data_IF_135514673422
#
_entry.id   IF_135514673422
#
_cell.length_a   1.000
_cell.length_b   1.000
_cell.length_c   1.000
_cell.angle_alpha   90.00
_cell.angle_beta   90.00
_cell.angle_gamma   90.00
#
_symmetry.space_group_name_H-M   'P 1'
#
loop_
_entity.id
_entity.type
_entity.pdbx_description
1 polymer ?
#
# COMPACT_ATOMS: atom_id res chain seq x y z
N UNK A 1 -9.77 -3.71 -9.76
CA UNK A 1 -9.83 -1.96 -10.30
C UNK A 1 -9.91 -1.36 -8.41
N UNK A 2 -8.90 -0.53 -8.18
CA UNK A 2 -8.35 0.50 -6.75
C UNK A 2 -10.13 0.87 -6.80
N UNK A 3 -10.76 1.53 -7.81
CA UNK A 3 -12.29 2.02 -6.91
C UNK A 3 -12.91 0.82 -6.58
N UNK A 4 -12.93 -0.06 -6.92
CA UNK A 4 -13.67 -1.23 -6.03
C UNK A 4 -13.02 -1.98 -5.15
N UNK A 5 -11.58 -1.91 -4.73
CA UNK A 5 -10.80 -2.16 -3.92
C UNK A 5 -11.42 -1.47 -2.39
N UNK A 6 -11.27 0.03 -3.07
CA UNK A 6 -11.97 0.99 -1.89
C UNK A 6 -13.04 0.77 -1.07
N UNK A 7 -14.23 0.48 -1.93
CA UNK A 7 -15.27 -0.03 -1.05
C UNK A 7 -15.70 -0.98 -0.47
N UNK A 8 -14.29 -1.99 -0.61
CA UNK A 8 -14.52 -3.00 0.84
C UNK A 8 -13.23 -2.93 1.99
N UNK A 9 -12.77 -1.52 2.05
CA UNK A 9 -11.79 -1.51 3.29
C UNK A 9 -12.97 -1.22 4.18
N UNK A 10 -12.58 -1.94 5.33
CA UNK A 10 -13.55 -2.17 6.50
C UNK A 10 -13.38 -1.68 7.56
N UNK A 11 -14.06 -0.25 6.70
CA UNK A 11 -14.18 0.96 8.45
C UNK A 11 -15.43 1.63 7.77
N UNK A 12 -16.18 2.34 8.88
CA UNK A 12 -17.09 3.48 8.62
C UNK A 12 -16.63 5.17 8.73
N UNK A 13 -15.09 5.01 9.39
CA UNK A 13 -14.26 6.27 9.28
C UNK A 13 -14.08 6.61 8.51
N UNK A 14 -14.49 8.06 8.09
CA UNK A 14 -14.45 8.97 7.13
C UNK A 14 -12.75 9.40 7.01
N UNK A 15 -12.21 9.96 8.11
CA UNK A 15 -10.87 9.64 8.40
C UNK A 15 -9.61 8.60 8.08
N UNK A 16 -10.07 7.67 7.37
CA UNK A 16 -9.16 6.66 7.59
C UNK A 16 -8.24 6.77 5.81
N UNK A 17 -7.34 6.46 6.19
CA UNK A 17 -6.33 6.11 4.95
C UNK A 17 -6.16 4.84 4.96
N UNK A 18 -6.21 4.80 3.59
CA UNK A 18 -6.42 3.19 2.51
C UNK A 18 -5.03 2.80 1.58
N UNK A 19 -4.56 2.06 1.61
CA UNK A 19 -3.37 1.28 0.74
C UNK A 19 -4.50 0.32 -0.38
N UNK A 20 -4.40 0.39 -1.12
CA UNK A 20 -5.10 -0.27 -2.03
C UNK A 20 -3.20 -1.20 -2.39
N UNK A 21 -2.83 -2.48 -1.97
CA UNK A 21 -1.39 -2.46 -2.14
C UNK A 21 -2.00 -4.00 -3.14
N UNK A 22 -1.26 -3.81 -4.68
CA UNK A 22 -1.22 -4.83 -5.15
C UNK A 22 0.53 -4.32 -5.93
N UNK A 23 0.48 -4.28 -7.49
CA UNK A 23 1.61 -4.36 -8.49
C UNK A 23 1.86 -3.27 -8.11
N UNK A 24 1.03 -1.99 -7.93
CA UNK A 24 1.19 -0.74 -7.26
C UNK A 24 0.66 -0.58 -6.04
N UNK A 25 1.03 0.55 -5.37
CA UNK A 25 0.60 0.77 -3.99
C UNK A 25 -0.49 2.08 -4.22
N UNK A 26 -1.65 1.91 -4.19
CA UNK A 26 -2.71 3.52 -4.28
C UNK A 26 -3.15 3.87 -2.48
N UNK A 27 -2.43 4.77 -2.18
CA UNK A 27 -2.61 5.69 -0.56
C UNK A 27 -3.12 6.72 -0.84
N UNK A 28 -4.03 6.67 -0.45
CA UNK A 28 -5.23 8.03 0.20
C UNK A 28 -6.17 7.84 1.17
N UNK A 29 -7.21 8.50 0.81
CA UNK A 29 -8.43 9.07 1.63
C UNK A 29 -9.59 9.16 0.71
N UNK A 30 -10.61 8.96 1.07
CA UNK A 30 -11.98 9.29 0.28
C UNK A 30 -12.36 10.74 1.00
N UNK A 31 -12.34 11.33 -0.18
CA UNK A 31 -13.10 12.65 0.28
C UNK A 31 -14.57 13.24 -0.21
N UNK A 32 -15.16 14.44 0.05
CA UNK A 32 -16.33 14.35 -1.03
C UNK A 32 -16.56 15.48 -1.57
N UNK A 33 -15.09 16.58 -1.53
CA UNK A 33 -14.71 17.30 -2.78
C UNK A 33 -13.37 17.19 -2.97
N UNK A 34 -12.93 17.14 -4.29
CA UNK A 34 -11.73 17.34 -4.86
C UNK A 34 -10.52 18.43 -4.16
N UNK A 35 -9.17 18.08 -4.22
CA UNK A 35 -8.21 19.18 -3.85
C UNK A 35 -7.44 19.51 -4.98
N UNK A 36 -7.44 20.80 -5.67
CA UNK A 36 -7.15 21.16 -6.33
C UNK A 36 -5.77 22.09 -5.58
N UNK A 37 -5.49 21.97 -5.08
CA UNK A 37 -4.26 23.08 -4.57
C UNK A 37 -2.76 22.53 -4.93
N UNK A 38 -2.24 23.58 -5.24
CA UNK A 38 -0.70 23.66 -5.26
C UNK A 38 -0.23 22.72 -4.65
N UNK A 39 0.13 22.39 -3.64
CA UNK A 39 0.44 21.56 -2.41
C UNK A 39 0.07 20.25 -2.80
N UNK A 40 -1.13 19.66 -3.34
CA UNK A 40 -1.61 18.37 -3.51
C UNK A 40 -0.82 18.39 -4.90
N UNK A 41 -0.75 19.24 -6.06
CA UNK A 41 0.03 18.95 -7.26
C UNK A 41 1.20 18.75 -7.08
N UNK A 42 2.26 19.37 -6.06
CA UNK A 42 3.44 19.38 -5.97
C UNK A 42 3.71 18.06 -5.14
N UNK A 43 2.83 17.50 -4.22
CA UNK A 43 3.32 16.36 -3.49
C UNK A 43 2.45 15.21 -4.46
N UNK A 44 2.14 15.28 -5.60
CA UNK A 44 1.85 14.23 -6.49
C UNK A 44 0.46 13.59 -6.13
N UNK A 45 -0.57 14.29 -5.74
CA UNK A 45 -1.95 13.60 -5.07
C UNK A 45 -2.42 13.62 -6.69
N UNK A 46 -3.63 12.90 -6.65
CA UNK A 46 -4.92 13.00 -7.82
C UNK A 46 -5.98 12.78 -6.84
N UNK A 47 -7.06 13.30 -7.40
CA UNK A 47 -8.55 12.96 -7.54
C UNK A 47 -9.26 12.11 -8.75
N UNK A 48 -9.44 10.99 -8.25
CA UNK A 48 -10.40 9.93 -8.90
C UNK A 48 -11.54 9.81 -8.48
N UNK A 49 -12.58 9.16 -9.38
CA UNK A 49 -14.26 9.36 -8.99
C UNK A 49 -13.98 7.57 -8.15
N UNK A 50 -14.39 8.09 -7.02
CA UNK A 50 -14.87 6.98 -5.93
C UNK A 50 -16.74 6.58 -6.14
N UNK A 51 -17.23 5.88 -5.28
CA UNK A 51 -18.39 5.55 -4.61
C UNK A 51 -19.34 7.23 -4.51
N UNK A 52 -20.49 7.37 -4.75
CA UNK A 52 -21.26 7.99 -4.26
C UNK A 52 -20.72 9.83 -4.47
N UNK A 53 -20.20 10.11 -5.60
CA UNK A 53 -20.07 11.00 -5.96
C UNK A 53 -18.66 11.67 -4.95
N UNK A 54 -18.50 10.57 -4.41
CA UNK A 54 -16.56 10.85 -3.04
C UNK A 54 -15.80 10.89 -4.27
N UNK A 55 -14.45 11.33 -3.89
CA UNK A 55 -13.11 11.44 -4.46
C UNK A 55 -12.17 10.38 -3.77
N UNK A 56 -11.67 9.59 -4.49
CA UNK A 56 -10.48 9.08 -3.58
C UNK A 56 -9.43 9.99 -4.40
N UNK A 57 -8.48 10.90 -3.08
CA UNK A 57 -7.66 11.23 -3.22
C UNK A 57 -6.14 10.42 -2.79
N UNK A 58 -5.53 10.54 -3.64
CA UNK A 58 -4.92 9.27 -3.71
C UNK A 58 -3.40 9.75 -4.33
N UNK A 59 -1.89 9.28 -3.84
CA UNK A 59 -0.52 9.30 -4.57
C UNK A 59 -0.29 7.60 -5.01
N UNK A 60 0.01 7.49 -6.28
CA UNK A 60 0.64 5.98 -6.81
C UNK A 60 2.19 6.20 -5.99
N UNK A 61 1.90 4.95 -5.90
CA UNK A 61 3.41 4.51 -5.07
C UNK A 61 3.68 3.04 -6.21
N UNK A 62 5.58 3.17 -6.18
CA UNK A 62 5.74 1.65 -6.28
C UNK A 62 5.92 0.98 -5.70
N UNK A 63 4.81 -0.14 -6.06
CA UNK A 63 4.33 -1.29 -5.01
C UNK A 63 5.52 -2.53 -4.51
N UNK A 64 4.19 -3.64 -4.78
CA UNK A 64 4.95 -4.94 -4.54
C UNK A 64 5.76 -5.36 -5.89
N UNK A 65 5.56 -4.62 -6.96
CA UNK A 65 6.36 -4.71 -8.44
C UNK A 65 7.95 -5.14 -7.92
N UNK A 66 8.44 -4.24 -7.61
CA UNK A 66 9.63 -4.59 -6.75
C UNK A 66 10.13 -5.94 -6.48
N UNK A 67 9.01 -6.31 -5.68
CA UNK A 67 9.21 -8.14 -4.67
C UNK A 67 9.05 -8.63 -5.76
N UNK A 68 8.01 -8.82 -6.28
CA UNK A 68 7.53 -9.45 -7.62
C UNK A 68 8.32 -9.82 -9.21
N UNK A 69 9.39 -8.85 -9.20
CA UNK A 69 10.22 -8.44 -10.16
C UNK A 69 11.40 -9.33 -9.65
N UNK A 70 11.94 -9.18 -8.44
CA UNK A 70 13.34 -9.70 -7.67
C UNK A 70 12.99 -10.95 -7.72
N UNK A 71 11.52 -11.63 -7.06
CA UNK A 71 11.47 -12.69 -7.21
C UNK A 71 11.46 -13.76 -8.20
N UNK A 72 11.51 -13.03 -9.60
CA UNK A 72 11.29 -13.82 -10.90
C UNK A 72 12.93 -14.12 -11.11
N UNK A 73 14.08 -12.99 -10.49
CA UNK A 73 15.33 -13.24 -10.68
C UNK A 73 16.05 -13.85 -9.85
N UNK A 74 15.53 -14.63 -8.50
CA UNK A 74 15.90 -14.87 -7.48
C UNK A 74 15.74 -16.85 -8.66
N UNK A 75 17.35 -17.41 -8.30
CA UNK A 75 17.08 -19.09 -8.76
C UNK A 75 16.68 -19.66 -8.46
N UNK A 76 15.93 -19.39 -6.82
CA UNK A 76 15.24 -20.49 -5.79
C UNK A 76 13.55 -19.81 -6.35
N UNK A 77 13.09 -20.88 -6.39
CA UNK A 77 11.52 -20.53 -5.99
C UNK A 77 11.06 -20.88 -4.64
N UNK A 78 11.42 -19.26 -4.15
CA UNK A 78 10.78 -18.87 -2.91
C UNK A 78 9.39 -18.46 -2.90
N UNK A 79 8.22 -18.69 -1.97
CA UNK A 79 7.12 -18.10 -1.70
C UNK A 79 7.26 -16.79 -1.39
N UNK A 80 6.29 -15.82 -1.70
CA UNK A 80 6.13 -14.62 -0.96
C UNK A 80 6.41 -14.64 0.54
N UNK A 81 5.83 -15.42 1.03
CA UNK A 81 5.69 -15.49 2.66
C UNK A 81 7.07 -16.04 3.34
N UNK A 82 8.19 -17.16 2.54
CA UNK A 82 9.29 -17.21 2.49
C UNK A 82 9.78 -15.74 2.76
N UNK A 83 10.25 -15.11 1.18
CA UNK A 83 10.70 -14.13 1.10
C UNK A 83 10.33 -12.86 2.30
N UNK A 84 9.28 -12.87 2.85
CA UNK A 84 9.13 -12.41 3.69
C UNK A 84 9.54 -12.17 5.45
N UNK A 85 9.70 -13.19 5.08
CA UNK A 85 10.02 -14.34 6.78
C UNK A 85 11.95 -14.22 6.39
N UNK A 86 12.79 -14.30 5.31
CA UNK A 86 14.21 -14.09 5.06
C UNK A 86 14.41 -12.54 5.38
N UNK A 87 13.50 -11.49 4.96
CA UNK A 87 13.77 -10.02 5.20
C UNK A 87 13.79 -9.54 6.44
N UNK A 88 12.74 -10.07 6.91
CA UNK A 88 12.40 -10.20 8.34
C UNK A 88 13.85 -10.51 9.53
N UNK A 89 14.50 -11.04 9.42
CA UNK A 89 16.25 -11.75 9.99
C UNK A 89 16.69 -10.41 9.69
N UNK A 90 16.87 -10.18 8.73
CA UNK A 90 17.77 -9.21 8.07
C UNK A 90 18.35 -7.88 8.88
N UNK A 91 19.11 -7.29 9.06
CA UNK A 91 19.37 -6.23 10.00
C UNK A 91 20.30 -5.07 8.93
N UNK A 92 20.14 -5.24 7.45
CA UNK A 92 20.40 -4.21 6.65
C UNK A 92 19.72 -2.92 6.81
N UNK A 93 20.26 -1.80 6.56
CA UNK A 93 19.62 -0.25 6.94
C UNK A 93 18.94 0.60 5.60
N UNK A 94 19.90 -0.20 4.66
CA UNK A 94 19.71 0.57 3.04
C UNK A 94 18.50 0.56 2.78
N UNK A 95 17.78 2.09 2.27
CA UNK A 95 17.11 2.22 2.18
C UNK A 95 16.65 3.34 0.66
N UNK A 96 16.29 2.86 0.09
CA UNK A 96 15.90 3.06 -1.96
C UNK A 96 14.91 4.19 -2.29
N UNK A 97 14.73 5.01 -3.24
CA UNK A 97 13.64 6.11 -3.22
C UNK A 97 12.58 5.07 -4.02
N UNK A 98 11.86 4.27 -3.95
CA UNK A 98 10.91 3.29 -4.53
C UNK A 98 10.27 3.63 -5.60
N UNK A 99 9.90 5.33 -5.70
CA UNK A 99 9.54 6.31 -6.78
C UNK A 99 10.47 6.74 -8.10
N UNK A 100 11.91 6.68 -7.37
CA UNK A 100 12.96 6.98 -8.47
C UNK A 100 12.61 5.73 -10.18
N UNK A 101 12.83 6.79 -11.17
CA UNK A 101 12.45 6.21 -12.26
C UNK A 101 13.28 4.96 -12.50
N UNK A 102 14.40 4.44 -12.43
CA UNK A 102 15.20 3.37 -12.08
C UNK A 102 14.51 2.30 -11.84
N UNK A 103 13.52 2.24 -10.97
CA UNK A 103 12.60 0.83 -11.05
C UNK A 103 11.65 0.59 -11.37
N UNK A 104 11.70 1.77 -12.13
CA UNK A 104 9.67 1.66 -13.61
C UNK A 104 9.59 0.43 -13.75
N UNK A 105 11.32 0.21 -14.84
CA UNK A 105 11.22 -1.11 -15.56
C UNK A 105 12.41 -1.40 -16.12
N UNK A 106 13.51 -1.83 -14.74
CA UNK A 106 14.84 -2.08 -15.16
C UNK A 106 14.47 -3.73 -15.80
N UNK A 107 16.17 -4.10 -16.55
CA UNK A 107 16.42 -5.05 -16.71
C UNK A 107 16.83 -6.17 -15.78
N UNK A 108 17.60 -5.45 -14.60
CA UNK A 108 16.68 -6.60 -13.66
C UNK A 108 17.13 -5.44 -12.42
N UNK A 109 16.13 -6.01 -11.68
CA UNK A 109 15.30 -5.48 -10.40
C UNK A 109 16.33 -5.13 -8.98
N UNK A 110 16.95 -6.25 -9.01
CA UNK A 110 18.40 -6.94 -8.09
C UNK A 110 19.17 -5.61 -8.22
N UNK A 111 19.84 -5.45 -9.73
CA UNK A 111 20.99 -4.72 -9.91
C UNK A 111 20.49 -3.05 -9.42
N UNK A 112 19.09 -2.97 -9.85
CA UNK A 112 18.62 -1.64 -10.23
C UNK A 112 18.70 -1.40 -8.50
N UNK A 113 18.46 -2.19 -7.34
CA UNK A 113 18.13 -1.94 -6.17
C UNK A 113 20.09 -1.68 -6.00
N UNK A 114 20.61 -2.69 -6.07
CA UNK A 114 22.11 -2.61 -5.97
C UNK A 114 22.79 -1.10 -6.24
N UNK A 115 22.72 -1.09 -7.98
CA UNK A 115 23.29 0.67 -7.94
C UNK A 115 22.77 1.12 -6.91
N UNK A 116 21.08 1.52 -7.10
CA UNK A 116 21.04 2.77 -6.38
C UNK A 116 22.25 2.77 -5.02
N UNK A 117 21.75 1.94 -4.44
CA UNK A 117 22.52 1.71 -2.69
C UNK A 117 24.47 1.94 -2.81
N UNK A 118 24.61 1.93 -4.17
CA UNK A 118 26.24 1.80 -4.36
C UNK A 118 26.35 3.62 -4.58
N UNK A 119 25.67 3.80 -5.48
CA UNK A 119 25.23 5.39 -5.89
C UNK A 119 25.21 6.40 -4.84
N UNK A 120 24.27 5.76 -3.57
CA UNK A 120 24.01 6.64 -2.49
C UNK A 120 24.96 6.43 -1.69
N UNK A 121 26.03 5.34 -1.05
CA UNK A 121 26.92 4.89 -0.40
C UNK A 121 26.69 4.34 0.62
N UNK A 122 25.31 3.63 0.26
CA UNK A 122 24.65 2.53 1.24
C UNK A 122 25.35 1.31 1.43
N UNK A 123 25.09 0.57 2.27
CA UNK A 123 25.50 -0.94 2.34
C UNK A 123 25.02 -1.39 1.13
N UNK A 124 25.48 -2.20 0.36
CA UNK A 124 24.80 -2.47 -0.92
C UNK A 124 24.40 -4.26 -0.70
N UNK A 125 23.33 -4.46 -0.69
CA UNK A 125 22.54 -5.99 -0.62
C UNK A 125 22.67 -6.96 -1.40
N UNK A 126 23.31 -8.00 -0.69
CA UNK A 126 23.75 -9.15 -2.03
C UNK A 126 22.65 -10.82 -1.36
N UNK A 127 22.29 -10.81 -0.48
CA UNK A 127 21.43 -12.11 -0.49
C UNK A 127 19.62 -11.84 -0.54
N UNK A 128 19.00 -12.69 -0.48
CA UNK A 128 17.53 -12.60 -0.72
C UNK A 128 17.12 -11.82 -0.02
N UNK A 129 17.48 -12.25 1.36
CA UNK A 129 17.07 -11.59 2.60
C UNK A 129 17.23 -10.14 2.43
N UNK A 130 18.77 -9.25 2.20
CA UNK A 130 18.87 -7.96 1.95
C UNK A 130 18.24 -7.29 0.91
N UNK A 131 17.94 -8.33 -0.11
CA UNK A 131 17.55 -6.96 -1.51
C UNK A 131 16.48 -6.89 -0.57
N UNK A 132 15.13 -7.68 -0.48
CA UNK A 132 13.98 -8.27 -0.16
C UNK A 132 13.64 -6.76 1.36
N UNK A 133 14.40 -7.22 2.00
CA UNK A 133 14.46 -6.17 3.53
C UNK A 133 14.62 -5.03 2.88
N UNK A 134 15.85 -4.30 2.02
CA UNK A 134 15.45 -3.26 1.67
C UNK A 134 14.92 -2.46 1.10
N UNK A 135 14.02 -3.73 0.04
CA UNK A 135 12.84 -3.31 -0.89
C UNK A 135 11.28 -2.98 -0.15
N UNK A 136 11.39 -3.61 1.23
CA UNK A 136 10.62 -3.77 2.51
C UNK A 136 10.31 -2.86 3.08
N UNK A 137 11.39 -1.82 3.52
CA UNK A 137 11.66 -1.01 4.32
C UNK A 137 11.79 0.74 3.50
N UNK A 138 11.92 0.71 2.34
CA UNK A 138 11.73 1.33 1.38
C UNK A 138 10.24 1.81 1.33
N UNK A 139 9.80 0.79 0.85
CA UNK A 139 7.94 0.85 0.90
C UNK A 139 7.48 1.36 1.47
N UNK A 140 7.83 1.09 3.19
CA UNK A 140 7.34 1.27 4.47
C UNK A 140 7.42 2.77 4.96
N UNK A 141 8.88 3.01 4.44
CA UNK A 141 9.37 4.47 4.50
C UNK A 141 8.51 5.20 3.79
N UNK A 142 8.19 4.73 2.53
CA UNK A 142 7.51 6.01 1.55
C UNK A 142 6.10 6.06 1.99
N UNK A 143 5.68 5.06 2.40
CA UNK A 143 4.27 4.97 2.98
C UNK A 143 4.01 5.93 4.25
N UNK A 144 5.48 6.14 5.13
CA UNK A 144 5.41 6.95 5.91
C UNK A 144 5.40 8.26 6.26
N UNK A 145 6.13 8.56 4.90
CA UNK A 145 6.13 9.78 4.47
C UNK A 145 5.10 10.34 3.81
N UNK A 146 4.20 9.67 2.97
CA UNK A 146 3.03 9.88 2.23
C UNK A 146 2.11 10.12 3.24
N UNK A 147 1.34 9.37 4.46
CA UNK A 147 0.75 9.98 5.59
C UNK A 147 1.10 11.14 6.20
N UNK A 148 2.40 11.67 6.75
CA UNK A 148 3.09 12.72 6.53
C UNK A 148 2.45 14.15 5.59
N UNK A 149 2.49 13.73 4.60
CA UNK A 149 1.70 14.55 3.73
C UNK A 149 0.76 14.53 3.20
N UNK A 150 -0.48 13.79 3.69
CA UNK A 150 -1.92 13.28 3.72
C UNK A 150 -2.15 14.50 4.76
N UNK A 151 -1.50 14.17 6.30
CA UNK A 151 -1.60 15.02 7.44
C UNK A 151 -1.29 16.53 6.98
N UNK A 152 -0.17 16.90 6.83
CA UNK A 152 -0.03 18.14 5.95
C UNK A 152 -1.08 19.07 5.52
N UNK A 153 -1.20 18.17 4.29
CA UNK A 153 -2.40 19.03 3.04
C UNK A 153 -3.72 19.22 3.50
N UNK A 154 -4.08 18.17 4.54
CA UNK A 154 -5.44 17.99 4.98
C UNK A 154 -5.70 18.73 6.19
N UNK A 155 -4.68 19.18 7.26
CA UNK A 155 -4.49 19.59 8.65
C UNK A 155 -4.98 18.62 8.91
N UNK A 156 -5.23 17.24 9.23
CA UNK A 156 -5.65 16.04 10.13
C UNK A 156 -4.98 15.24 10.43
N UNK A 157 -5.42 14.53 11.50
CA UNK A 157 -4.38 13.43 12.09
C UNK A 157 -5.39 12.15 11.62
N UNK A 158 -4.33 11.06 11.18
CA UNK A 158 -5.19 9.41 11.13
C UNK A 158 -4.28 8.36 11.88
N UNK A 159 -5.09 8.00 12.31
CA UNK A 159 -4.77 6.65 14.11
C UNK A 159 -4.65 5.43 13.14
N UNK A 160 -5.25 5.20 12.24
CA UNK A 160 -5.08 3.88 11.22
C UNK A 160 -5.07 4.01 9.64
N UNK A 161 -4.14 2.66 9.13
CA UNK A 161 -3.88 2.44 7.73
C UNK A 161 -4.96 1.59 7.27
N UNK A 162 -5.48 0.93 6.68
CA UNK A 162 -6.17 0.10 5.92
C UNK A 162 -5.83 -0.27 4.75
N UNK A 163 -5.04 -1.91 4.86
CA UNK A 163 -4.29 -2.28 3.85
C UNK A 163 -4.99 -3.09 2.87
N UNK A 164 -5.54 -3.50 1.96
CA UNK A 164 -6.78 -3.91 1.26
C UNK A 164 -5.43 -4.69 -0.10
N UNK A 165 -6.33 -5.60 -0.83
CA UNK A 165 -5.67 -6.48 -2.04
C UNK A 165 -4.41 -7.38 -1.27
N UNK A 166 -4.17 -7.69 -2.23
CA UNK A 166 -3.05 -8.96 -2.18
C UNK A 166 -1.52 -8.70 -1.20
N UNK A 167 -1.17 -7.41 -1.30
CA UNK A 167 -0.33 -6.77 -0.36
C UNK A 167 -0.76 -6.83 1.28
N UNK A 168 -2.46 -7.05 1.62
CA UNK A 168 -2.58 -7.37 2.86
C UNK A 168 -1.65 -8.72 3.57
N UNK A 169 -1.33 -9.51 2.74
CA UNK A 169 -1.15 -10.51 3.29
C UNK A 169 0.98 -10.59 3.49
N UNK A 170 1.43 -9.17 3.18
CA UNK A 170 2.37 -8.81 3.08
C UNK A 170 2.97 -8.71 4.63
N UNK A 171 3.03 -10.26 5.84
CA UNK A 171 3.46 -9.57 7.14
C UNK A 171 4.41 -8.35 7.41
N UNK A 172 5.56 -8.64 7.17
CA UNK A 172 6.50 -7.45 7.21
C UNK A 172 6.64 -6.40 6.82
N UNK A 173 5.69 -6.48 5.58
CA UNK A 173 5.84 -5.15 5.55
C UNK A 173 4.67 -4.16 5.67
N UNK A 174 3.83 -4.62 6.56
CA UNK A 174 2.55 -4.19 7.51
C UNK A 174 3.03 -3.79 8.97
N UNK A 175 3.72 -4.79 9.56
CA UNK A 175 4.45 -4.39 10.34
C UNK A 175 5.61 -3.28 10.33
N UNK A 176 6.21 -3.02 9.20
CA UNK A 176 6.98 -2.32 8.75
C UNK A 176 6.37 -0.72 8.60
N UNK A 177 5.09 -0.91 8.13
CA UNK A 177 4.23 -0.30 7.73
C UNK A 177 3.86 0.68 9.09
N UNK A 178 3.05 -0.23 10.04
CA UNK A 178 3.10 0.27 11.36
C UNK A 178 4.10 1.22 12.09
N UNK A 179 5.51 0.68 12.15
CA UNK A 179 6.60 1.32 12.85
C UNK A 179 6.65 2.41 11.85
N UNK A 180 7.07 2.67 10.46
CA UNK A 180 7.51 3.99 9.81
C UNK A 180 6.36 5.25 10.20
N UNK A 181 4.94 4.64 10.18
CA UNK A 181 3.72 5.46 10.40
C UNK A 181 3.69 5.72 12.10
N UNK A 182 3.74 5.20 12.97
CA UNK A 182 3.27 5.24 13.91
C UNK A 182 1.86 4.77 13.87
N UNK A 183 1.36 4.68 13.19
CA UNK A 183 0.03 4.26 12.72
C UNK A 183 -0.36 3.12 13.40
N UNK A 184 -1.48 2.50 13.72
CA UNK A 184 -2.36 1.19 13.50
C UNK A 184 -2.48 0.30 11.85
N UNK A 185 -2.51 -0.16 11.76
CA UNK A 185 -2.04 -1.14 10.26
C UNK A 185 -3.43 -2.25 10.68
N UNK A 186 -4.47 -1.97 9.53
CA UNK A 186 -5.57 -3.21 9.83
C UNK A 186 -4.86 -4.10 8.34
N UNK A 187 -4.71 -5.02 7.86
CA UNK A 187 -4.55 -5.39 7.01
C UNK A 187 -5.47 -6.69 6.56
N UNK A 188 -6.08 -6.39 5.22
CA UNK A 188 -7.53 -7.35 5.12
C UNK A 188 -8.80 -6.37 4.61
N UNK A 189 -9.45 -7.17 3.40
CA UNK A 189 -9.66 -8.07 3.28
C UNK A 189 -8.13 -8.10 1.74
N UNK A 190 -8.12 -9.24 1.17
CA UNK A 190 -6.89 -9.31 0.17
C UNK A 190 -7.64 -9.23 -1.26
N UNK A 191 -8.89 -9.92 -1.25
CA UNK A 191 -9.78 -9.73 -2.71
C UNK A 191 -10.55 -8.68 -2.17
N UNK A 192 -9.97 -7.86 -1.82
CA UNK A 192 -10.91 -6.22 -2.01
C UNK A 192 -11.07 -6.03 -2.93
N UNK A 193 -10.88 -6.00 -4.43
CA UNK A 193 -11.46 -5.62 -5.99
C UNK A 193 -12.46 -6.78 -6.43
N UNK A 194 -12.17 -8.15 -5.88
CA UNK A 194 -13.60 -8.63 -5.98
C UNK A 194 -14.76 -8.65 -5.05
N UNK A 195 -14.64 -8.15 -3.87
CA UNK A 195 -15.24 -7.65 -2.85
C UNK A 195 -16.60 -6.71 -2.99
N UNK A 196 -15.56 -5.44 -3.45
CA UNK A 196 -15.80 -3.81 -3.71
C UNK A 196 -17.08 -4.19 -5.36
N UNK A 197 -16.50 -5.03 -5.80
CA UNK A 197 -17.28 -5.16 -7.06
C UNK A 197 -19.04 -5.89 -6.77
N UNK A 198 -18.91 -6.67 -5.93
CA UNK A 198 -19.96 -7.92 -5.67
C UNK A 198 -21.07 -6.22 -4.94
N UNK A 199 -20.13 -5.74 -4.07
CA UNK A 199 -20.86 -5.12 -3.40
C UNK A 199 -21.70 -3.95 -3.63
N UNK A 200 -21.17 -3.28 -4.85
CA UNK A 200 -22.00 -2.19 -5.44
C UNK A 200 -23.15 -3.10 -6.46
N UNK A 201 -23.20 -4.52 -6.70
CA UNK A 201 -24.16 -5.21 -7.02
C UNK A 201 -25.40 -5.51 -6.13
N UNK A 202 -24.69 -5.74 -4.94
CA UNK A 202 -25.47 -5.86 -3.79
C UNK A 202 -26.55 -4.98 -3.01
N UNK A 203 -25.62 -3.27 -3.40
CA UNK A 203 -26.07 -1.97 -2.96
C UNK A 203 -27.15 -2.21 -4.40
N UNK A 204 -26.75 -2.33 -5.57
CA UNK A 204 -28.21 -1.64 -6.45
C UNK A 204 -29.41 -2.44 -6.49
N UNK A 205 -29.19 -4.18 -5.66
CA UNK A 205 -30.30 -4.61 -5.60
C UNK A 205 -30.84 -4.76 -4.30
N UNK A 206 -30.34 -3.78 -3.05
CA UNK A 206 -31.12 -3.49 -2.48
C UNK A 206 -30.55 -4.65 -1.02
N UNK A 207 -29.66 -5.65 -1.92
CA UNK A 207 -29.23 -6.24 -0.07
C UNK A 207 -28.64 -5.75 1.21
N UNK A 208 -27.80 -4.52 0.57
CA UNK A 208 -27.37 -3.82 1.25
C UNK A 208 -28.24 -2.27 1.71
N UNK A 209 -28.57 -1.91 2.69
CA UNK A 209 -29.13 -0.36 2.30
C UNK A 209 -28.29 0.69 2.13
N UNK A 210 -26.94 0.61 2.50
CA UNK A 210 -26.18 1.35 2.39
C UNK A 210 -24.45 0.93 2.36
N UNK A 211 -23.47 1.84 1.66
CA UNK A 211 -22.26 1.25 2.08
C UNK A 211 -21.60 1.32 3.28
N UNK A 212 -22.28 1.93 4.17
CA UNK A 212 -21.42 1.53 6.10
C UNK A 212 -21.96 -0.07 6.26
N UNK A 213 -23.16 -0.40 5.93
CA UNK A 213 -23.99 -1.73 6.31
C UNK A 213 -22.75 -2.83 5.60
N UNK A 214 -22.89 -2.62 3.98
CA UNK A 214 -21.93 -3.38 3.52
C UNK A 214 -20.54 -3.53 4.04
N UNK A 215 -19.71 -2.04 4.31
CA UNK A 215 -18.46 -1.90 4.91
C UNK A 215 -18.76 -3.01 6.34
N UNK A 216 -19.72 -2.93 7.06
CA UNK A 216 -19.34 -3.74 8.56
C UNK A 216 -19.77 -5.28 7.97
N UNK A 217 -20.41 -5.78 7.03
CA UNK A 217 -20.18 -6.99 6.43
C UNK A 217 -19.13 -7.75 5.96
N UNK A 218 -18.57 -6.47 5.37
CA UNK A 218 -17.00 -7.14 5.32
C UNK A 218 -16.21 -7.17 6.47
N UNK A 219 -16.04 -6.56 7.33
CA UNK A 219 -15.59 -6.48 8.92
C UNK A 219 -15.43 -7.67 9.24
N UNK A 220 -16.90 -7.94 9.53
CA UNK A 220 -17.15 -9.47 10.04
C UNK A 220 -16.95 -11.13 9.49
N UNK A 221 -17.45 -10.89 8.21
CA UNK A 221 -17.16 -11.95 7.07
C UNK A 221 -15.58 -12.24 7.02
N UNK A 222 -14.83 -11.25 6.83
CA UNK A 222 -13.41 -11.75 6.34
C UNK A 222 -12.42 -11.42 7.21
N UNK A 223 -11.16 -12.14 7.43
CA UNK A 223 -10.13 -11.80 8.28
C UNK A 223 -9.39 -10.41 7.97
N UNK A 224 -9.07 -10.31 8.85
CA UNK A 224 -8.38 -8.62 9.38
C UNK A 224 -7.48 -8.78 10.36
N UNK A 225 -5.98 -8.70 10.25
CA UNK A 225 -4.69 -8.45 10.75
C UNK A 225 -4.76 -7.39 11.31
N UNK A 226 -4.23 -7.11 12.71
CA UNK A 226 -3.68 -5.63 13.29
C UNK A 226 -2.88 -5.71 13.76
N UNK A 227 -1.69 -4.86 13.22
CA UNK A 227 -0.28 -4.44 13.32
C UNK A 227 -0.03 -3.34 13.97
#
# INVERSE_FOLDING_TARGET
>A
DTRSAVLAVPTNDDDAVYISSGTWSLMGIERKEADCSMESMKANFTNEGGYDHRFRYLKNIMGLWMIQSVKKEFAEDLSFAQICEMASKETISSIVDCNDDCFLAPKSMIKAVQDFCRKTGQQVPETVGEISSVIYNSLAKCYGDTVKEIEEITGKKYSTIYVVGGGSNAGYLNELTAKYTGKKVSAGPSEATAIGNVIVQMLHDGVFKDLPEARTCVRESFDVVMY
#
